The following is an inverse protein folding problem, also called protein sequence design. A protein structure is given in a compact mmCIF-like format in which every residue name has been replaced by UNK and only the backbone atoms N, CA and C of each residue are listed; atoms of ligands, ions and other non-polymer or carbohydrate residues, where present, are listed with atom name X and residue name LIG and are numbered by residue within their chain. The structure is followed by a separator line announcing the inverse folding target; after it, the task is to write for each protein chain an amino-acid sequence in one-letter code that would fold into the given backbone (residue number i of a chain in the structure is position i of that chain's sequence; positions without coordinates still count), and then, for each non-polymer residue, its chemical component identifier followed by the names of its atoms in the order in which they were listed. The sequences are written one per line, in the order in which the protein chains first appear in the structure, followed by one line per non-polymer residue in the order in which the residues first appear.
data_IF_659639368294
#
_entry.id   IF_659639368294
#
_cell.length_a   1.000
_cell.length_b   1.000
_cell.length_c   1.000
_cell.angle_alpha   90.00
_cell.angle_beta   90.00
_cell.angle_gamma   90.00
#
_symmetry.space_group_name_H-M   'P 1'
#
loop_
_entity.id
_entity.type
_entity.pdbx_description
1 polymer ?
#
# COMPACT_ATOMS: atom_id res chain seq x y z
N UNK A 1 -6.53 -3.02 16.37
CA UNK A 1 -6.02 -3.71 15.53
C UNK A 1 -6.72 -4.96 14.73
N UNK A 2 -7.23 -4.41 12.96
CA UNK A 2 -8.23 -5.26 12.79
C UNK A 2 -7.01 -6.36 12.14
N UNK A 3 -7.38 -7.67 12.16
CA UNK A 3 -6.40 -8.48 11.90
C UNK A 3 -5.31 -8.80 10.40
N UNK A 4 -5.73 -8.22 9.72
CA UNK A 4 -5.19 -7.72 8.24
C UNK A 4 -3.79 -6.63 8.99
N UNK A 5 -4.32 -5.90 9.80
CA UNK A 5 -2.95 -5.26 10.11
C UNK A 5 -1.78 -6.22 11.13
N UNK A 6 -2.29 -7.19 11.24
CA UNK A 6 -1.27 -7.99 11.92
C UNK A 6 -0.35 -8.61 10.89
N UNK A 7 -0.63 -8.97 9.33
CA UNK A 7 0.58 -9.60 8.80
C UNK A 7 1.05 -8.79 7.79
N UNK A 8 0.24 -7.44 8.02
CA UNK A 8 1.24 -5.99 7.03
C UNK A 8 2.67 -5.90 8.47
N UNK A 9 1.94 -6.02 9.49
CA UNK A 9 3.02 -5.16 10.76
C UNK A 9 4.02 -6.16 10.98
N UNK A 10 4.07 -7.66 10.87
CA UNK A 10 5.09 -8.90 10.27
C UNK A 10 5.71 -8.53 9.67
N UNK A 11 5.30 -8.37 7.88
CA UNK A 11 5.72 -8.20 6.74
C UNK A 11 6.52 -7.18 7.17
N UNK A 12 6.13 -5.56 7.61
CA UNK A 12 7.38 -4.48 7.35
C UNK A 12 8.16 -4.64 8.68
N UNK A 13 7.61 -5.72 9.77
CA UNK A 13 9.18 -6.07 10.54
C UNK A 13 10.40 -7.09 9.92
N UNK A 14 10.10 -7.29 9.09
CA UNK A 14 11.24 -7.77 8.16
C UNK A 14 12.12 -7.04 7.20
N UNK A 15 12.24 -5.52 7.27
CA UNK A 15 12.99 -4.75 6.86
C UNK A 15 13.75 -4.54 7.84
N UNK A 16 15.37 -3.92 7.67
CA UNK A 16 16.07 -3.35 8.51
C UNK A 16 15.92 -2.26 9.09
N UNK A 17 15.80 -2.55 10.56
CA UNK A 17 15.91 -1.87 11.82
C UNK A 17 16.05 -0.17 11.38
N UNK A 18 16.78 0.21 10.71
CA UNK A 18 16.93 1.51 10.31
C UNK A 18 16.08 2.54 9.00
N UNK A 19 15.23 1.27 8.59
CA UNK A 19 14.30 1.81 7.14
C UNK A 19 12.68 1.61 7.88
N UNK A 20 12.74 0.97 8.94
CA UNK A 20 11.38 0.64 9.61
C UNK A 20 10.09 1.92 9.73
N UNK A 21 10.99 2.58 10.22
CA UNK A 21 10.12 4.26 10.87
C UNK A 21 10.01 4.67 9.46
N UNK A 22 10.56 4.47 8.70
CA UNK A 22 10.25 5.36 6.94
C UNK A 22 8.97 4.56 6.90
N UNK A 23 9.38 3.21 6.84
CA UNK A 23 7.98 2.59 6.09
C UNK A 23 7.09 2.42 6.73
N UNK A 24 6.99 2.26 8.07
CA UNK A 24 5.75 2.98 9.23
C UNK A 24 5.22 4.03 8.51
N UNK A 25 6.03 5.39 8.27
CA UNK A 25 5.24 6.63 8.35
C UNK A 25 4.65 6.96 6.72
N UNK A 26 5.40 5.81 6.06
CA UNK A 26 4.94 5.70 4.61
C UNK A 26 3.11 5.26 4.61
N UNK A 27 3.04 3.33 4.87
CA UNK A 27 1.46 2.81 5.30
C UNK A 27 0.67 4.11 6.05
N UNK A 28 1.79 4.53 7.19
CA UNK A 28 0.31 5.42 7.98
C UNK A 28 -0.26 6.51 6.85
N UNK A 29 0.90 7.06 6.34
CA UNK A 29 -0.21 8.10 4.92
C UNK A 29 -1.61 7.07 4.12
N UNK A 30 -1.16 6.25 3.57
CA UNK A 30 -1.83 5.37 3.11
C UNK A 30 -3.08 5.10 3.73
N UNK A 31 -2.85 4.57 5.03
CA UNK A 31 -3.87 4.56 5.67
C UNK A 31 -4.79 5.61 6.23
N UNK A 32 -4.28 6.93 6.22
CA UNK A 32 -4.97 7.92 6.57
C UNK A 32 -5.49 8.31 5.99
N UNK A 33 -5.25 8.32 4.09
CA UNK A 33 -5.77 8.55 3.14
C UNK A 33 -7.17 7.86 2.81
N UNK A 34 -6.80 6.60 2.98
CA UNK A 34 -7.96 5.60 2.85
C UNK A 34 -8.81 5.78 3.99
N UNK A 35 -9.21 6.19 5.08
CA UNK A 35 -9.33 6.67 6.27
C UNK A 35 -10.79 7.73 5.96
N UNK A 36 -9.97 9.10 5.25
CA UNK A 36 -10.64 9.81 4.76
C UNK A 36 -11.85 9.32 3.78
N UNK A 37 -11.87 8.51 2.80
CA UNK A 37 -12.79 7.73 2.09
C UNK A 37 -13.85 7.27 2.94
N UNK A 38 -13.45 6.39 4.03
CA UNK A 38 -14.11 5.70 4.60
C UNK A 38 -14.98 6.15 5.74
N UNK A 39 -14.70 7.74 5.45
CA UNK A 39 -15.32 8.20 7.04
C UNK A 39 -16.21 9.12 6.11
N UNK A 40 -16.13 9.55 4.72
CA UNK A 40 -16.93 10.63 4.47
C UNK A 40 -17.85 10.06 3.47
N UNK A 41 -19.37 10.31 3.45
CA UNK A 41 -20.20 9.91 2.61
C UNK A 41 -20.40 10.65 1.48
N UNK A 42 -19.99 12.32 1.58
CA UNK A 42 -19.95 13.29 0.62
C UNK A 42 -19.08 12.90 -0.55
N UNK A 43 -18.75 12.99 -1.70
CA UNK A 43 -17.81 12.72 -2.62
C UNK A 43 -16.82 14.18 -2.52
N UNK A 44 -17.90 15.17 -2.85
CA UNK A 44 -16.70 16.83 -2.62
C UNK A 44 -16.07 17.04 -1.14
N UNK A 45 -16.91 16.52 -0.33
CA UNK A 45 -16.28 16.15 1.29
C UNK A 45 -14.96 15.59 0.97
N UNK A 46 -14.64 14.69 0.44
CA UNK A 46 -13.40 13.37 0.13
C UNK A 46 -12.46 14.01 -0.48
N UNK A 47 -13.11 14.97 -1.52
CA UNK A 47 -12.32 15.43 -2.53
C UNK A 47 -11.22 17.07 -1.78
N UNK A 48 -12.29 17.69 -0.76
CA UNK A 48 -11.64 18.89 -0.21
C UNK A 48 -10.66 18.25 0.66
N UNK A 49 -10.44 16.86 1.57
CA UNK A 49 -9.75 16.63 2.46
C UNK A 49 -9.00 16.14 1.68
N UNK A 50 -8.73 15.43 0.39
CA UNK A 50 -7.53 15.16 -0.06
C UNK A 50 -6.92 16.23 -0.84
N UNK A 51 -7.51 17.08 -1.02
CA UNK A 51 -6.84 18.42 -1.63
C UNK A 51 -5.90 18.94 -0.09
N UNK A 52 -6.61 18.89 0.42
CA UNK A 52 -6.00 19.66 1.59
C UNK A 52 -4.22 18.86 2.20
N UNK A 53 -4.81 17.65 1.82
CA UNK A 53 -3.56 16.38 2.49
C UNK A 53 -2.34 16.65 1.39
N UNK A 54 -3.08 16.67 0.16
CA UNK A 54 -2.01 17.13 -1.42
C UNK A 54 -1.07 18.77 -0.64
N UNK A 55 -1.87 19.34 -0.82
CA UNK A 55 -0.88 20.66 -0.86
C UNK A 55 -0.48 20.86 0.58
N UNK A 56 -0.67 19.77 1.80
CA UNK A 56 0.29 19.72 3.24
C UNK A 56 1.22 18.89 2.94
N UNK A 57 1.28 17.77 2.56
CA UNK A 57 2.52 17.13 1.71
C UNK A 57 3.56 17.61 0.96
N UNK A 58 2.78 18.34 -0.23
CA UNK A 58 3.41 19.20 -0.75
C UNK A 58 4.36 20.51 -0.22
N UNK A 59 4.18 21.12 0.61
CA UNK A 59 4.86 21.72 1.77
C UNK A 59 5.78 21.28 2.56
N UNK A 60 5.75 20.24 2.86
CA UNK A 60 7.06 19.71 3.45
C UNK A 60 8.39 19.44 2.39
N UNK A 61 8.43 19.92 1.49
CA UNK A 61 9.45 20.26 0.61
C UNK A 61 10.00 21.45 0.87
N UNK A 62 9.34 22.61 1.14
CA UNK A 62 9.65 23.96 1.61
C UNK A 62 9.41 24.40 3.05
N UNK A 63 8.71 23.82 3.96
CA UNK A 63 8.02 24.04 5.28
C UNK A 63 8.36 22.92 6.48
N UNK A 64 8.11 23.08 7.29
CA UNK A 64 7.87 22.61 8.53
C UNK A 64 6.75 22.00 8.57
N UNK A 65 6.39 20.20 8.89
CA UNK A 65 5.86 19.90 9.04
C UNK A 65 4.55 20.88 10.39
N UNK A 66 2.74 20.95 9.63
CA UNK A 66 1.69 20.85 10.73
C UNK A 66 2.00 20.29 12.01
N UNK A 67 1.47 20.35 13.00
CA UNK A 67 1.11 19.35 14.17
C UNK A 67 -0.04 17.87 13.62
N UNK A 68 0.71 17.39 12.74
CA UNK A 68 0.03 16.28 12.05
C UNK A 68 0.75 15.12 12.10
N UNK A 69 0.32 14.51 13.28
CA UNK A 69 1.39 13.36 13.70
C UNK A 69 1.93 12.27 12.56
N UNK A 70 1.18 12.12 11.31
CA UNK A 70 1.90 11.82 9.74
C UNK A 70 2.53 12.28 9.35
N UNK A 71 2.28 13.57 9.03
CA UNK A 71 3.47 14.82 8.52
C UNK A 71 4.55 14.82 9.21
N UNK A 72 4.62 14.87 10.41
CA UNK A 72 5.51 15.07 11.42
C UNK A 72 6.66 13.69 10.60
N UNK A 73 6.09 12.54 10.78
CA UNK A 73 6.52 11.04 10.83
C UNK A 73 7.76 11.14 9.50
N UNK A 74 6.75 11.46 8.37
CA UNK A 74 7.01 11.59 7.25
C UNK A 74 8.14 12.64 6.83
N UNK A 75 8.46 13.96 7.71
CA UNK A 75 9.37 14.80 7.72
C UNK A 75 10.73 14.61 8.29
N UNK A 76 10.69 13.56 9.23
CA UNK A 76 11.65 13.10 9.54
C UNK A 76 12.14 12.01 9.27
N UNK A 77 11.06 10.68 8.80
CA UNK A 77 11.98 10.01 8.45
C UNK A 77 11.99 9.50 6.88
N UNK A 78 11.36 9.93 6.10
CA UNK A 78 10.87 9.22 4.32
C UNK A 78 11.67 10.86 3.57
N UNK A 79 11.62 12.35 4.08
CA UNK A 79 12.05 12.60 3.27
C UNK A 79 13.53 13.14 3.25
N UNK A 80 14.38 13.03 4.36
CA UNK A 80 15.96 12.68 4.20
C UNK A 80 16.87 11.10 3.39
N UNK A 81 15.78 10.70 3.25
CA UNK A 81 15.49 9.19 2.64
C UNK A 81 15.53 9.20 0.78
N UNK A 82 15.57 10.73 0.50
CA UNK A 82 15.45 10.64 -0.73
C UNK A 82 14.01 10.64 -1.51
N UNK A 83 12.80 10.53 -0.58
CA UNK A 83 11.36 10.48 -0.77
C UNK A 83 11.00 11.91 -0.73
N UNK A 84 10.56 12.88 -1.79
CA UNK A 84 9.97 14.34 -1.20
C UNK A 84 8.60 14.43 -0.91
N UNK A 85 7.81 15.42 -0.28
CA UNK A 85 7.14 15.70 0.08
C UNK A 85 6.03 15.66 -1.61
N UNK A 86 6.04 16.72 -3.06
CA UNK A 86 5.96 15.93 -4.00
C UNK A 86 5.53 14.89 -4.49
N UNK A 87 6.27 13.84 -4.02
CA UNK A 87 6.27 12.31 -4.17
C UNK A 87 5.02 11.94 -3.16
N UNK A 88 5.03 11.90 -2.33
CA UNK A 88 4.25 11.84 -0.95
C UNK A 88 2.88 12.59 -1.77
N UNK A 89 2.72 13.91 -1.91
CA UNK A 89 1.95 14.14 -2.13
C UNK A 89 0.51 13.83 -3.36
N UNK A 90 1.47 13.23 -4.07
CA UNK A 90 0.56 12.69 -5.32
C UNK A 90 0.12 10.92 -4.63
N UNK A 91 0.48 10.19 -3.47
CA UNK A 91 -0.07 9.65 -3.51
C UNK A 91 -1.72 9.59 -2.88
N UNK A 92 -2.11 10.86 -2.94
CA UNK A 92 -3.91 11.34 -3.20
C UNK A 92 -4.52 10.88 -4.87
N UNK A 93 -4.30 10.86 -5.84
CA UNK A 93 -4.49 10.64 -7.06
C UNK A 93 -5.17 8.79 -6.83
N UNK A 94 -4.42 8.23 -6.17
CA UNK A 94 -4.40 6.70 -5.75
C UNK A 94 -5.99 6.70 -5.31
N UNK A 95 -5.93 7.47 -4.05
CA UNK A 95 -7.48 7.23 -3.36
C UNK A 95 -8.38 8.35 -4.20
N UNK A 96 -8.30 9.23 -4.77
CA UNK A 96 -9.60 9.85 -5.66
C UNK A 96 -10.01 9.58 -6.43
N UNK A 97 -9.79 7.93 -7.28
CA UNK A 97 -9.95 6.95 -8.06
C UNK A 97 -11.39 6.46 -7.82
N UNK A 98 -11.79 6.60 -5.89
CA UNK A 98 -12.77 6.29 -5.39
C UNK A 98 -14.00 6.68 -5.42
N UNK A 99 -13.46 8.03 -5.84
CA UNK A 99 -14.84 9.04 -5.27
C UNK A 99 -15.18 9.37 -6.60
N UNK A 100 -15.16 8.58 -7.82
CA UNK A 100 -15.65 8.37 -9.27
C UNK A 100 -16.98 7.40 -8.88
N UNK A 101 -18.06 7.78 -9.84
CA UNK A 101 -19.37 7.42 -9.53
C UNK A 101 -19.32 6.10 -10.02
N UNK A 102 -18.65 5.45 -11.15
CA UNK A 102 -18.61 4.15 -11.30
C UNK A 102 -17.36 3.64 -11.59
N UNK A 103 -17.05 2.64 -10.38
CA UNK A 103 -15.68 1.90 -10.26
C UNK A 103 -15.56 0.55 -11.43
N UNK A 104 -15.41 1.05 -12.56
CA UNK A 104 -15.08 0.33 -13.98
C UNK A 104 -13.84 -0.32 -14.14
N UNK A 105 -13.54 -0.82 -15.01
CA UNK A 105 -12.31 -1.49 -14.90
C UNK A 105 -10.53 -0.55 -15.09
N UNK A 106 -11.24 0.69 -15.88
CA UNK A 106 -10.26 2.14 -16.08
C UNK A 106 -9.96 2.19 -14.63
N UNK A 107 -10.79 2.36 -13.96
CA UNK A 107 -10.85 2.83 -12.05
C UNK A 107 -10.17 2.36 -11.42
N UNK A 108 -10.54 1.24 -11.40
CA UNK A 108 -10.06 -0.16 -10.75
C UNK A 108 -8.40 -0.09 -10.89
N UNK A 109 -7.89 0.29 -12.55
CA UNK A 109 -6.66 -0.25 -12.51
C UNK A 109 -5.63 1.01 -12.51
N UNK A 110 -6.20 2.39 -12.35
CA UNK A 110 -5.95 3.29 -11.90
C UNK A 110 -5.71 3.69 -10.49
N UNK A 111 -6.79 3.34 -9.73
CA UNK A 111 -6.47 3.32 -8.62
C UNK A 111 -5.35 1.83 -8.14
N UNK A 112 -4.86 0.80 -8.90
CA UNK A 112 -3.83 0.03 -8.29
C UNK A 112 -2.77 0.58 -8.66
N UNK A 113 -2.43 1.51 -9.59
CA UNK A 113 -1.34 1.61 -10.39
C UNK A 113 -1.00 2.98 -9.06
N UNK A 114 -1.88 4.54 -9.09
CA UNK A 114 -1.71 5.38 -8.06
C UNK A 114 -1.54 5.44 -7.10
N UNK A 115 -2.25 3.88 -6.56
CA UNK A 115 -1.96 3.66 -5.14
C UNK A 115 -1.02 2.63 -4.79
N UNK A 116 -1.61 1.60 -5.46
CA UNK A 116 -0.56 0.40 -4.86
C UNK A 116 0.75 0.38 -5.08
N UNK A 117 0.98 0.32 -6.95
CA UNK A 117 2.32 0.83 -7.45
C UNK A 117 3.23 1.39 -7.01
N UNK A 118 2.57 2.95 -6.56
CA UNK A 118 3.10 4.55 -6.08
C UNK A 118 3.58 4.05 -4.47
N UNK A 119 2.89 3.97 -3.96
CA UNK A 119 3.77 2.89 -2.49
C UNK A 119 4.42 2.35 -2.20
N UNK A 120 4.21 1.58 -3.37
CA UNK A 120 5.15 0.25 -2.72
C UNK A 120 6.84 0.43 -3.83
N UNK A 121 6.52 1.72 -4.78
CA UNK A 121 7.78 2.35 -5.80
C UNK A 121 8.81 3.06 -4.77
N UNK A 122 7.85 3.71 -3.54
CA UNK A 122 8.16 4.84 -2.80
C UNK A 122 8.95 3.85 -1.82
N UNK A 123 8.18 2.92 -1.03
CA UNK A 123 9.06 2.25 -0.34
C UNK A 123 10.18 1.24 -0.98
N UNK A 124 10.23 0.88 -1.87
CA UNK A 124 11.69 0.90 -3.08
C UNK A 124 12.77 1.69 -3.30
N UNK A 125 12.68 2.73 -3.00
CA UNK A 125 13.02 4.25 -3.12
C UNK A 125 14.18 3.79 -0.96
N UNK A 126 13.32 3.64 -0.21
CA UNK A 126 13.58 3.45 1.32
C UNK A 126 14.26 2.64 1.15
N UNK A 127 14.23 1.48 0.74
CA UNK A 127 14.86 -0.01 0.98
C UNK A 127 15.80 0.23 -0.25
N UNK A 128 16.35 1.09 -1.36
CA UNK A 128 17.55 1.02 -2.18
C UNK A 128 17.25 -0.04 -2.96
N UNK A 129 15.89 -0.58 -3.85
CA UNK A 129 15.73 -1.61 -4.10
C UNK A 129 15.00 -0.93 -5.54
N UNK A 130 15.44 -1.52 -6.68
CA UNK A 130 14.72 -1.17 -7.93
C UNK A 130 14.34 -2.75 -8.25
N UNK A 131 13.34 -3.33 -8.63
CA UNK A 131 13.24 -4.51 -9.05
C UNK A 131 11.57 -4.00 -9.87
N UNK A 132 11.20 -4.19 -10.87
CA UNK A 132 10.14 -4.35 -11.56
C UNK A 132 9.07 -4.90 -10.93
N UNK A 133 9.09 -6.08 -10.02
CA UNK A 133 7.80 -6.76 -9.02
C UNK A 133 7.97 -5.87 -8.06
N UNK A 134 8.08 -4.92 -7.85
CA UNK A 134 7.54 -4.22 -6.59
C UNK A 134 6.41 -3.26 -6.66
N UNK A 135 6.42 -2.99 -8.02
CA UNK A 135 5.14 -2.04 -8.41
C UNK A 135 4.31 -3.47 -8.98
N UNK A 136 4.08 -4.31 -9.84
CA UNK A 136 3.11 -5.37 -9.71
C UNK A 136 2.42 -5.25 -8.43
N UNK A 137 3.40 -6.15 -7.01
CA UNK A 137 3.27 -6.16 -5.81
C UNK A 137 2.31 -5.58 -5.42
N UNK A 138 2.41 -4.05 -5.45
CA UNK A 138 1.37 -2.86 -5.17
C UNK A 138 0.69 -2.98 -5.75
N UNK A 139 0.17 -3.17 -6.90
CA UNK A 139 -1.48 -2.95 -7.79
C UNK A 139 -1.68 -4.18 -7.50
N UNK A 140 -1.28 -5.23 -7.41
CA UNK A 140 -2.16 -6.59 -7.09
C UNK A 140 -2.41 -6.45 -5.34
N UNK A 141 -1.32 -5.50 -4.29
CA UNK A 141 -2.12 -5.51 -2.96
C UNK A 141 -3.00 -4.70 -2.88
N UNK A 142 -3.44 -3.40 -3.77
CA UNK A 142 -4.19 -2.58 -3.45
C UNK A 142 -5.09 -2.95 -4.13
N UNK A 143 -5.42 -3.80 -5.90
CA UNK A 143 -6.68 -4.57 -5.81
C UNK A 143 -7.05 -5.62 -4.60
N UNK A 144 -6.34 -6.41 -4.45
CA UNK A 144 -6.77 -7.29 -2.82
C UNK A 144 -7.60 -6.51 -1.58
N UNK A 145 -6.93 -5.76 -1.29
CA UNK A 145 -7.26 -4.77 -0.25
C UNK A 145 -9.25 -4.24 -1.04
N UNK A 146 -9.25 -3.83 -2.52
CA UNK A 146 -10.05 -3.17 -2.83
C UNK A 146 -11.64 -4.25 -2.86
N UNK A 147 -10.90 -5.29 -3.05
CA UNK A 147 -11.93 -6.59 -3.56
C UNK A 147 -12.26 -7.18 -2.20
N UNK A 148 -11.94 -6.79 -0.69
CA UNK A 148 -11.98 -6.68 0.24
C UNK A 148 -13.30 -6.30 0.80
N UNK A 149 -13.42 -4.89 0.34
CA UNK A 149 -14.43 -3.48 0.27
C UNK A 149 -15.33 -3.61 -0.30
N UNK A 150 -15.26 -3.79 -1.10
CA UNK A 150 -16.35 -3.42 -2.56
C UNK A 150 -17.79 -4.59 -1.92
N UNK A 151 -19.13 -4.06 -1.51
CA UNK A 151 -20.22 -4.95 -2.00
C UNK A 151 -20.60 -5.27 -2.54
N UNK A 152 -20.43 -4.61 -4.20
CA UNK A 152 -20.91 -5.16 -5.35
C UNK A 152 -20.16 -6.01 -5.90
N UNK A 153 -20.82 -7.40 -5.98
CA UNK A 153 -20.47 -8.81 -6.88
C UNK A 153 -19.33 -8.82 -7.85
N UNK A 154 -19.62 -7.79 -8.91
CA UNK A 154 -18.99 -7.73 -9.77
C UNK A 154 -17.38 -7.16 -10.07
N UNK A 155 -17.66 -5.89 -9.62
CA UNK A 155 -16.02 -5.02 -9.40
C UNK A 155 -15.43 -5.76 -8.34
N UNK A 156 -16.19 -6.00 -7.28
CA UNK A 156 -15.19 -7.29 -6.41
C UNK A 156 -14.58 -8.21 -6.99
N UNK A 157 -15.19 -9.32 -8.28
CA UNK A 157 -14.84 -10.41 -9.17
C UNK A 157 -13.87 -9.71 -9.44
N UNK A 158 -14.00 -8.41 -10.29
CA UNK A 158 -12.97 -8.11 -11.08
C UNK A 158 -11.44 -7.64 -10.73
N UNK A 159 -11.84 -6.56 -9.24
CA UNK A 159 -10.64 -6.54 -8.77
C UNK A 159 -9.67 -7.17 -8.13
N UNK A 160 -10.49 -8.83 -7.44
CA UNK A 160 -10.13 -9.92 -6.91
C UNK A 160 -9.51 -10.34 -8.16
N UNK A 161 -9.90 -11.21 -9.60
CA UNK A 161 -8.92 -11.82 -10.81
C UNK A 161 -7.66 -10.76 -10.82
N UNK A 162 -8.31 -9.30 -11.04
CA UNK A 162 -6.54 -8.47 -11.49
C UNK A 162 -5.74 -8.83 -10.55
N UNK A 163 -6.54 -8.41 -8.65
CA UNK A 163 -5.08 -9.28 -7.77
C UNK A 163 -4.47 -9.82 -8.27
N UNK A 164 -4.93 -11.16 -8.47
CA UNK A 164 -4.17 -12.56 -8.49
C UNK A 164 -3.37 -12.25 -9.60
N UNK A 165 -3.71 -11.87 -10.73
CA UNK A 165 -2.83 -12.10 -12.25
C UNK A 165 -1.09 -11.18 -11.49
N UNK A 166 -1.49 -9.97 -11.13
CA UNK A 166 -0.39 -8.71 -10.64
C UNK A 166 0.34 -9.83 -9.75
N UNK A 167 -0.16 -10.39 -8.42
CA UNK A 167 0.31 -11.05 -7.79
C UNK A 167 1.31 -12.04 -7.86
N UNK A 168 0.76 -12.64 -8.98
CA UNK A 168 1.08 -14.28 -9.28
C UNK A 168 2.44 -14.36 -9.81
N UNK A 169 2.33 -12.59 -11.02
CA UNK A 169 3.32 -12.20 -11.73
C UNK A 169 4.68 -11.92 -10.70
N UNK A 170 3.91 -10.80 -9.60
CA UNK A 170 4.96 -9.95 -8.62
C UNK A 170 6.01 -11.25 -7.79
N UNK A 171 5.03 -12.82 -7.19
CA UNK A 171 5.81 -13.46 -6.68
C UNK A 171 6.06 -14.49 -7.34
N UNK A 172 6.27 -14.56 -8.71
CA UNK A 172 7.85 -15.39 -9.47
C UNK A 172 9.29 -14.87 -9.27
N UNK A 173 9.55 -15.87 -8.59
CA UNK A 173 11.22 -16.19 -8.38
C UNK A 173 11.85 -15.30 -7.08
N UNK A 174 12.86 -15.37 -6.81
CA UNK A 174 13.47 -14.90 -5.71
C UNK A 174 13.24 -13.17 -5.56
N UNK A 175 12.85 -12.73 -4.65
CA UNK A 175 12.62 -11.26 -3.93
C UNK A 175 14.09 -10.94 -3.34
N UNK A 176 14.94 -9.65 -3.62
CA UNK A 176 15.91 -9.47 -2.88
C UNK A 176 15.45 -9.49 -1.45
N UNK A 177 16.74 -9.75 -0.89
CA UNK A 177 16.93 -9.66 0.40
C UNK A 177 16.19 -8.45 1.23
N UNK A 178 16.50 -6.82 0.69
CA UNK A 178 15.97 -5.67 1.19
C UNK A 178 14.50 -5.42 1.08
N UNK A 179 13.86 -6.03 -0.15
CA UNK A 179 12.74 -6.14 -0.53
C UNK A 179 11.62 -7.41 0.13
N UNK A 180 12.13 -8.05 0.94
CA UNK A 180 11.78 -9.27 1.52
C UNK A 180 10.03 -8.47 2.45
N UNK A 181 10.25 -7.21 2.69
CA UNK A 181 8.75 -6.94 3.38
C UNK A 181 7.69 -6.42 2.22
N UNK A 182 7.97 -5.82 1.50
CA UNK A 182 7.12 -5.82 0.78
C UNK A 182 6.93 -7.26 -0.25
N UNK A 183 7.64 -8.02 -0.55
CA UNK A 183 7.07 -9.55 -0.65
C UNK A 183 6.40 -10.28 -0.08
N UNK A 184 6.84 -10.02 1.52
CA UNK A 184 6.14 -10.32 2.04
C UNK A 184 3.55 -9.98 2.38
N UNK A 185 4.06 -8.97 1.99
CA UNK A 185 3.05 -7.82 2.18
C UNK A 185 2.54 -8.37 0.86
N UNK A 186 2.93 -8.85 -0.64
CA UNK A 186 2.12 -9.07 -1.51
C UNK A 186 1.71 -10.46 -1.32
N UNK A 187 2.87 -11.12 -0.60
CA UNK A 187 2.32 -13.16 -0.49
C UNK A 187 0.87 -13.00 0.42
N UNK A 188 1.22 -12.01 1.72
CA UNK A 188 -0.20 -11.67 2.40
C UNK A 188 -1.49 -11.71 1.93
N UNK A 189 -1.17 -10.58 0.71
CA UNK A 189 -2.38 -10.17 -0.35
C UNK A 189 -2.77 -10.98 -1.15
N UNK A 190 -2.13 -12.17 -1.74
CA UNK A 190 -2.39 -13.11 -2.46
C UNK A 190 -2.88 -14.39 -1.83
N UNK A 191 -2.98 -14.33 0.30
CA UNK A 191 -3.88 -15.44 0.54
C UNK A 191 -5.48 -14.53 0.36
N UNK A 192 -5.31 -13.46 0.74
CA UNK A 192 -6.73 -12.88 1.04
C UNK A 192 -7.56 -12.99 -0.37
N UNK A 193 -6.68 -13.16 -1.58
CA UNK A 193 -7.47 -13.78 -2.74
C UNK A 193 -7.52 -15.33 -3.28
N UNK A 194 -7.08 -15.58 -2.23
CA UNK A 194 -7.15 -17.36 -2.40
C UNK A 194 -8.59 -17.49 -2.16
N UNK A 195 -8.84 -19.12 -3.21
CA UNK A 195 -10.33 -19.48 -2.76
C UNK A 195 -10.91 -19.78 -1.43
N UNK A 196 -9.76 -20.05 -0.93
CA UNK A 196 -9.82 -20.59 0.69
C UNK A 196 -8.87 -19.87 1.49
N UNK A 197 -8.84 -18.84 2.03
CA UNK A 197 -7.85 -18.13 2.40
C UNK A 197 -7.93 -18.35 3.58
N UNK A 198 -6.40 -18.57 4.29
CA UNK A 198 -6.11 -18.90 5.68
C UNK A 198 -6.12 -18.16 6.66
N UNK A 199 -6.70 -18.36 7.64
CA UNK A 199 -7.02 -17.41 8.22
C UNK A 199 -5.63 -16.40 8.96
N UNK A 200 -6.00 -14.96 9.14
CA UNK A 200 -4.68 -14.17 9.60
C UNK A 200 -3.95 -14.23 10.62
N UNK A 201 -2.82 -14.75 10.83
CA UNK A 201 -2.29 -15.03 11.82
C UNK A 201 -2.09 -16.48 12.00
N UNK A 202 -2.43 -17.15 10.96
CA UNK A 202 -2.66 -18.78 11.20
C UNK A 202 -1.33 -19.20 11.14
N UNK A 203 -1.20 -20.46 11.53
CA UNK A 203 0.15 -20.45 11.40
C UNK A 203 0.66 -21.33 9.82
N UNK A 204 0.06 -21.29 9.28
CA UNK A 204 -0.07 -21.33 7.93
C UNK A 204 0.55 -20.40 7.33
N UNK A 205 0.16 -19.30 7.74
CA UNK A 205 0.55 -17.70 6.71
C UNK A 205 1.91 -17.43 7.48
N UNK A 206 1.59 -17.71 8.91
CA UNK A 206 2.96 -17.29 9.85
C UNK A 206 4.06 -18.18 8.78
N UNK A 207 4.36 -19.34 9.34
CA UNK A 207 5.35 -20.32 8.78
C UNK A 207 5.76 -19.78 6.89
N UNK A 208 4.47 -19.90 5.93
CA UNK A 208 4.75 -18.83 5.03
C UNK A 208 5.93 -17.66 4.78
N UNK A 209 4.74 -16.69 5.12
CA UNK A 209 5.66 -14.98 5.68
C UNK A 209 7.24 -15.76 5.91
N UNK A 210 7.77 -16.63 7.17
CA UNK A 210 8.85 -16.36 7.74
C UNK A 210 9.72 -17.57 6.54
N UNK A 211 9.22 -18.03 5.96
CA UNK A 211 9.98 -18.96 4.99
C UNK A 211 10.13 -17.90 3.97
N UNK A 212 9.41 -16.86 3.21
CA UNK A 212 9.77 -15.99 2.39
C UNK A 212 10.33 -14.83 2.67
N UNK A 213 10.55 -14.62 3.96
CA UNK A 213 11.85 -13.59 4.60
C UNK A 213 13.11 -14.91 4.71
N UNK A 214 13.23 -15.86 4.77
CA UNK A 214 14.48 -16.32 4.38
C UNK A 214 15.05 -16.89 2.96
N UNK A 215 14.24 -16.93 2.39
CA UNK A 215 14.19 -17.53 0.95
C UNK A 215 14.16 -16.56 -0.21
N UNK A 216 13.10 -16.00 -0.08
CA UNK A 216 12.74 -14.78 -0.65
C UNK A 216 11.50 -15.23 -2.18
N UNK A 217 11.45 -16.85 -1.26
CA UNK A 217 10.23 -17.45 -2.71
C UNK A 217 8.98 -17.53 -1.61
#
# INVERSE_FOLDING_TARGET
MTRPDLDRHLALSYADAAVRPALGALFALDDTLGAILRTTREPLVGQMRLTWWYEALGRLDVAPAPAEPVLTALQACVLPAGVSGTMLAAMTDGWEALLEPVLDAAAVERFARDRGRRVFELAGTLLSVTDARVGLAGEGWAMADLSQRLTDAPSRQLARARAEVALDAALRGRWPGRARALGAMALSARFDVSDSPPPPGSPKRVGRLAWHRLTGY
#
